data_IF_894565176518
#
_entry.id   IF_894565176518
#
_cell.length_a   1.000
_cell.length_b   1.000
_cell.length_c   1.000
_cell.angle_alpha   90.00
_cell.angle_beta   90.00
_cell.angle_gamma   90.00
#
_symmetry.space_group_name_H-M   'P 1'
#
loop_
_entity.id
_entity.type
_entity.pdbx_description
1 polymer ?
#
# COMPACT_ATOMS: atom_id res chain seq x y z
N UNK A 1 -0.49 -14.18 -10.42
CA UNK A 1 -0.56 -15.52 -11.67
C UNK A 1 0.42 -15.31 -12.07
N UNK A 2 1.29 -14.44 -12.94
CA UNK A 2 2.07 -14.38 -13.47
C UNK A 2 3.61 -14.72 -13.25
N UNK A 3 3.70 -13.62 -12.00
CA UNK A 3 4.88 -13.90 -11.05
C UNK A 3 5.02 -15.57 -10.53
N UNK A 4 3.89 -15.97 -9.81
CA UNK A 4 3.67 -17.42 -9.19
C UNK A 4 4.28 -18.27 -10.57
N UNK A 5 3.72 -18.28 -11.65
CA UNK A 5 3.88 -18.96 -12.95
C UNK A 5 5.78 -19.14 -13.15
N UNK A 6 6.06 -17.89 -12.83
CA UNK A 6 7.80 -17.91 -13.02
C UNK A 6 8.22 -18.35 -12.34
N UNK A 7 7.41 -18.18 -11.17
CA UNK A 7 8.21 -18.74 -9.55
C UNK A 7 8.48 -20.07 -9.84
N UNK A 8 7.91 -20.89 -10.68
CA UNK A 8 7.14 -22.19 -10.56
C UNK A 8 5.97 -22.75 -9.72
N UNK A 9 5.24 -21.95 -9.40
CA UNK A 9 4.20 -22.43 -9.07
C UNK A 9 3.00 -22.65 -9.98
N UNK A 10 1.95 -23.05 -9.60
CA UNK A 10 0.83 -23.08 -10.00
C UNK A 10 -0.04 -22.07 -9.19
N UNK A 11 -1.12 -21.98 -10.25
CA UNK A 11 -2.07 -20.83 -9.56
C UNK A 11 -3.86 -20.83 -9.48
N UNK A 12 -4.21 -20.54 -8.09
CA UNK A 12 -5.64 -20.82 -8.25
C UNK A 12 -5.99 -19.44 -8.06
N UNK A 13 -7.22 -18.60 -8.80
CA UNK A 13 -7.67 -17.35 -8.63
C UNK A 13 -9.02 -17.47 -8.02
N UNK A 14 -9.20 -16.87 -7.16
CA UNK A 14 -10.90 -16.63 -7.08
C UNK A 14 -11.67 -15.39 -6.88
N UNK A 15 -12.20 -14.88 -7.80
CA UNK A 15 -12.40 -13.72 -8.42
C UNK A 15 -13.40 -13.13 -7.69
N UNK A 16 -14.01 -11.97 -7.82
CA UNK A 16 -15.28 -11.39 -6.88
C UNK A 16 -16.35 -11.54 -7.81
N UNK A 17 -17.54 -12.27 -7.37
CA UNK A 17 -18.98 -12.72 -7.73
C UNK A 17 -19.67 -11.66 -8.78
N UNK A 18 -18.69 -10.44 -8.89
CA UNK A 18 -19.29 -8.91 -9.62
C UNK A 18 -18.50 -9.05 -11.08
N UNK A 19 -17.22 -9.78 -10.87
CA UNK A 19 -16.13 -10.13 -12.28
C UNK A 19 -16.82 -11.20 -12.88
N UNK A 20 -17.63 -12.70 -12.32
CA UNK A 20 -16.98 -13.83 -12.39
C UNK A 20 -17.47 -13.90 -14.21
N UNK A 21 -17.91 -13.52 -14.47
CA UNK A 21 -18.61 -13.12 -16.14
C UNK A 21 -17.05 -13.40 -16.85
N UNK A 22 -16.03 -12.65 -16.74
CA UNK A 22 -15.04 -12.49 -17.19
C UNK A 22 -13.65 -12.94 -16.84
N UNK A 23 -13.73 -14.09 -15.83
CA UNK A 23 -13.29 -14.68 -15.69
C UNK A 23 -12.64 -16.07 -15.94
N UNK A 24 -13.80 -16.96 -16.82
CA UNK A 24 -13.82 -17.65 -17.95
C UNK A 24 -13.15 -17.06 -18.74
N UNK A 25 -13.24 -16.42 -19.46
CA UNK A 25 -12.77 -15.80 -20.52
C UNK A 25 -11.01 -15.76 -20.88
N UNK A 26 -11.16 -14.82 -19.43
CA UNK A 26 -9.02 -14.79 -19.32
C UNK A 26 -8.61 -16.27 -19.05
N UNK A 27 -9.55 -16.71 -18.40
CA UNK A 27 -9.08 -18.32 -18.15
C UNK A 27 -8.75 -18.72 -19.56
N UNK A 28 -9.62 -18.89 -20.32
CA UNK A 28 -9.69 -19.61 -21.45
C UNK A 28 -8.27 -19.01 -22.39
N UNK A 29 -8.03 -17.79 -22.56
CA UNK A 29 -6.83 -17.20 -22.94
C UNK A 29 -5.65 -17.25 -22.57
N UNK A 30 -5.41 -17.68 -20.96
CA UNK A 30 -4.38 -17.91 -20.13
C UNK A 30 -4.16 -19.65 -20.26
N UNK A 31 -4.93 -20.24 -20.83
CA UNK A 31 -5.13 -22.02 -20.70
C UNK A 31 -4.52 -22.55 -22.10
N UNK A 32 -5.21 -21.85 -23.07
CA UNK A 32 -4.90 -21.60 -24.35
C UNK A 32 -3.12 -21.26 -25.28
N UNK A 33 -2.70 -19.96 -24.20
CA UNK A 33 -1.41 -20.03 -24.19
C UNK A 33 -0.51 -20.65 -23.76
N UNK A 34 -0.73 -21.29 -22.40
CA UNK A 34 0.06 -22.23 -21.71
C UNK A 34 -0.13 -23.96 -22.73
N UNK A 35 -0.89 -24.21 -23.17
CA UNK A 35 -1.08 -25.23 -24.48
C UNK A 35 -0.01 -24.77 -25.63
N UNK A 36 -0.25 -23.94 -26.18
CA UNK A 36 0.59 -23.09 -27.32
C UNK A 36 2.27 -23.52 -26.67
N UNK A 37 2.22 -23.38 -25.61
CA UNK A 37 3.64 -23.67 -25.21
C UNK A 37 4.40 -24.60 -24.72
N UNK A 38 3.26 -26.15 -24.78
CA UNK A 38 3.62 -26.87 -24.51
C UNK A 38 3.47 -27.40 -23.16
N UNK A 39 2.86 -26.32 -21.90
CA UNK A 39 2.82 -26.97 -20.24
C UNK A 39 1.21 -26.86 -20.37
N UNK A 40 1.23 -28.08 -19.08
CA UNK A 40 -0.70 -28.47 -18.77
C UNK A 40 -1.36 -27.03 -18.28
N UNK A 41 -2.22 -26.95 -19.10
CA UNK A 41 -3.74 -25.73 -19.04
C UNK A 41 -4.18 -25.93 -17.51
N UNK A 42 -3.70 -26.96 -16.98
CA UNK A 42 -4.29 -27.16 -15.35
C UNK A 42 -3.39 -26.37 -14.32
N UNK A 43 -2.19 -25.76 -14.49
CA UNK A 43 -1.44 -25.15 -13.88
C UNK A 43 -1.95 -23.52 -13.45
N UNK A 44 -3.37 -22.89 -14.42
CA UNK A 44 -3.83 -22.13 -13.72
C UNK A 44 -5.38 -22.21 -14.01
N UNK A 45 -6.11 -21.95 -12.56
CA UNK A 45 -7.59 -22.62 -12.38
C UNK A 45 -8.10 -20.71 -11.84
N UNK A 46 -9.20 -21.00 -12.32
CA UNK A 46 -10.15 -20.10 -11.55
C UNK A 46 -11.76 -20.14 -11.59
N UNK A 47 -11.99 -20.31 -10.07
CA UNK A 47 -12.77 -20.39 -9.27
C UNK A 47 -13.72 -19.11 -8.83
N UNK A 48 -15.29 -19.49 -8.90
CA UNK A 48 -15.72 -18.09 -8.36
C UNK A 48 -16.95 -19.13 -7.60
N UNK A 49 -17.79 -17.92 -6.50
CA UNK A 49 -18.39 -18.15 -5.44
C UNK A 49 -18.02 -17.41 -4.49
N UNK A 50 -18.67 -17.26 -3.17
CA UNK A 50 -18.80 -16.33 -1.93
C UNK A 50 -18.29 -16.45 -0.88
N UNK A 51 -18.13 -16.40 -0.20
CA UNK A 51 -17.26 -16.57 1.29
C UNK A 51 -16.95 -18.00 1.36
N UNK A 52 -17.55 -18.71 1.31
CA UNK A 52 -17.51 -20.25 1.69
C UNK A 52 -16.26 -21.02 0.68
N UNK A 53 -16.37 -20.30 -0.80
CA UNK A 53 -14.90 -20.73 -1.62
C UNK A 53 -13.69 -20.53 -1.12
N UNK A 54 -13.81 -19.08 -0.95
CA UNK A 54 -13.02 -18.76 -0.34
C UNK A 54 -12.13 -18.89 0.74
N UNK A 55 -12.90 -19.56 1.73
CA UNK A 55 -12.17 -19.82 2.40
C UNK A 55 -11.64 -21.91 2.43
N UNK A 56 -12.55 -22.13 1.74
CA UNK A 56 -11.95 -23.51 0.88
C UNK A 56 -10.45 -23.03 0.26
N UNK A 57 -10.36 -22.07 -0.48
CA UNK A 57 -9.21 -21.42 -1.28
C UNK A 57 -7.74 -21.56 0.01
N UNK A 58 -8.26 -20.92 0.50
CA UNK A 58 -7.62 -20.17 1.97
C UNK A 58 -6.69 -21.85 2.72
N UNK A 59 -7.50 -23.04 2.66
CA UNK A 59 -7.55 -23.76 3.54
C UNK A 59 -6.48 -24.85 2.42
N UNK A 60 -6.51 -24.67 1.08
CA UNK A 60 -5.74 -25.47 0.05
C UNK A 60 -4.61 -24.82 -0.73
N UNK A 61 -4.04 -23.88 -0.31
CA UNK A 61 -2.91 -23.15 -0.80
C UNK A 61 -1.76 -23.13 0.43
N UNK A 62 -0.87 -23.01 -0.60
CA UNK A 62 0.60 -23.26 -0.09
C UNK A 62 1.28 -21.83 0.38
N UNK A 63 0.71 -20.61 -0.77
CA UNK A 63 0.53 -18.87 -0.12
C UNK A 63 -0.28 -18.52 -0.81
N UNK A 64 -0.82 -17.22 -0.09
CA UNK A 64 -2.38 -16.22 -0.55
C UNK A 64 -1.79 -15.39 -0.61
N UNK A 65 -1.98 -14.49 -1.96
CA UNK A 65 -2.21 -13.22 -2.34
C UNK A 65 -3.95 -12.83 -2.23
N UNK A 66 -4.28 -12.19 -1.33
CA UNK A 66 -5.22 -11.37 -1.09
C UNK A 66 -5.82 -10.01 -1.62
N UNK A 67 -6.44 -9.37 -2.11
CA UNK A 67 -6.77 -8.07 -2.79
C UNK A 67 -8.38 -7.82 -2.22
N UNK A 68 -8.13 -6.42 -1.36
CA UNK A 68 -9.86 -6.77 -1.13
C UNK A 68 -9.95 -5.91 0.37
N UNK A 69 -10.76 -5.72 0.99
CA UNK A 69 -11.35 -4.74 2.20
C UNK A 69 -10.20 -5.35 3.17
N UNK A 70 -9.77 -4.20 4.61
CA UNK A 70 -9.12 -4.74 5.39
C UNK A 70 -9.90 -5.16 6.45
N UNK A 71 -11.27 -5.50 6.52
CA UNK A 71 -12.40 -6.74 7.17
C UNK A 71 -12.16 -7.95 6.77
N UNK A 72 -12.29 -7.75 5.69
CA UNK A 72 -12.48 -9.51 4.70
C UNK A 72 -10.83 -10.26 4.90
N UNK A 73 -9.58 -8.85 4.98
CA UNK A 73 -8.17 -9.39 4.74
C UNK A 73 -7.71 -9.83 6.45
N UNK A 74 -8.59 -9.28 7.46
CA UNK A 74 -8.35 -9.83 8.78
C UNK A 74 -9.23 -11.06 9.26
N UNK A 75 -10.27 -11.45 8.49
CA UNK A 75 -11.20 -12.99 8.38
C UNK A 75 -9.48 -13.95 7.51
N UNK A 76 -9.38 -13.44 6.79
CA UNK A 76 -8.11 -14.23 5.85
C UNK A 76 -7.24 -14.69 6.12
N UNK A 77 -6.73 -13.77 7.21
CA UNK A 77 -5.18 -13.58 8.08
C UNK A 77 -5.75 -14.76 9.34
N UNK A 78 -6.76 -14.97 9.86
CA UNK A 78 -7.27 -15.49 10.77
C UNK A 78 -7.47 -17.25 10.46
N UNK A 79 -8.05 -17.30 9.36
CA UNK A 79 -7.93 -18.43 8.85
C UNK A 79 -7.06 -19.34 8.45
N UNK A 80 -5.94 -18.55 7.57
CA UNK A 80 -4.92 -18.84 7.34
C UNK A 80 -3.54 -19.94 8.37
N UNK A 81 -3.99 -19.09 9.57
CA UNK A 81 -3.78 -19.00 10.85
C UNK A 81 -3.88 -20.84 11.36
N UNK A 82 -4.72 -21.47 10.83
CA UNK A 82 -4.87 -23.03 10.80
C UNK A 82 -4.03 -23.85 10.14
N UNK A 83 -3.71 -23.33 8.92
CA UNK A 83 -2.53 -24.34 8.39
C UNK A 83 -1.03 -23.77 8.57
N UNK A 84 -0.93 -22.20 8.85
CA UNK A 84 0.12 -21.76 8.77
C UNK A 84 0.13 -21.24 7.64
N UNK A 85 -0.55 -20.93 6.41
CA UNK A 85 -0.22 -20.41 5.09
C UNK A 85 -0.08 -19.26 5.05
N UNK A 86 1.36 -18.52 4.68
CA UNK A 86 1.41 -17.31 4.16
C UNK A 86 0.77 -16.31 3.23
N UNK A 87 0.30 -15.76 3.67
CA UNK A 87 -0.53 -14.36 3.35
C UNK A 87 0.60 -13.10 2.95
N UNK A 88 -0.37 -12.83 1.74
CA UNK A 88 0.23 -10.97 1.48
C UNK A 88 -1.42 -10.42 1.44
N UNK A 89 -1.23 -9.39 1.59
CA UNK A 89 -2.20 -8.55 2.25
C UNK A 89 -2.30 -7.22 1.35
N UNK A 90 -2.95 -6.99 0.40
CA UNK A 90 -3.42 -6.04 -0.58
C UNK A 90 -4.71 -5.00 0.13
N UNK A 91 -4.49 -4.45 0.99
CA UNK A 91 -5.90 -4.22 1.23
C UNK A 91 -6.43 -2.64 0.81
N UNK A 92 -7.35 -1.76 1.40
CA UNK A 92 -7.56 -0.66 0.84
C UNK A 92 -6.86 0.25 0.89
N UNK A 93 -7.14 1.25 0.24
CA UNK A 93 -6.71 2.66 0.68
C UNK A 93 -7.04 4.15 1.42
N UNK A 94 -6.80 5.36 1.37
CA UNK A 94 -6.68 6.41 1.56
C UNK A 94 -5.90 7.71 1.09
N UNK A 95 -5.66 7.57 -0.04
CA UNK A 95 -4.36 7.58 -0.30
C UNK A 95 -4.37 9.37 -0.44
N UNK A 96 -3.58 9.79 0.34
CA UNK A 96 -3.32 11.22 0.59
C UNK A 96 -2.55 11.94 -0.88
N UNK A 97 -2.85 13.15 -0.95
CA UNK A 97 -2.03 14.09 -2.32
C UNK A 97 -2.05 15.61 -1.42
N UNK A 98 -0.07 15.16 -0.91
CA UNK A 98 -0.06 16.77 -0.07
C UNK A 98 0.50 17.36 -1.23
N UNK A 99 -0.27 19.03 -1.68
CA UNK A 99 -0.27 20.07 -2.48
C UNK A 99 0.22 21.02 -1.89
N UNK A 100 1.91 21.43 -1.75
CA UNK A 100 2.65 22.31 -1.63
C UNK A 100 1.71 23.82 -2.04
N UNK A 101 2.43 24.85 -1.14
CA UNK A 101 2.37 26.31 -1.92
C UNK A 101 2.84 26.78 -3.35
N UNK A 102 3.83 25.55 -3.79
CA UNK A 102 4.36 26.24 -4.68
C UNK A 102 4.13 25.04 -6.06
N UNK A 103 3.18 24.34 -5.85
CA UNK A 103 2.82 23.64 -7.00
C UNK A 103 2.43 23.69 -7.99
N UNK A 104 2.78 23.06 -9.19
CA UNK A 104 1.87 23.75 -10.42
C UNK A 104 0.34 22.92 -10.49
N UNK A 105 -0.15 23.98 -10.12
CA UNK A 105 -1.67 23.98 -10.55
C UNK A 105 -2.26 23.65 -11.73
N UNK A 106 -1.81 24.07 -12.84
CA UNK A 106 -1.37 23.61 -14.34
C UNK A 106 -2.04 21.76 -14.19
N UNK A 107 -0.83 21.24 -13.52
CA UNK A 107 -0.12 19.80 -13.48
C UNK A 107 -1.42 19.74 -12.60
N UNK A 108 -1.58 19.71 -11.26
CA UNK A 108 -2.00 19.14 -10.24
C UNK A 108 -3.51 18.97 -10.65
N UNK A 109 -4.03 20.13 -11.04
CA UNK A 109 -6.00 20.10 -10.93
C UNK A 109 -6.24 18.61 -11.61
N UNK A 110 -5.38 18.20 -12.74
CA UNK A 110 -6.13 17.38 -13.66
C UNK A 110 -6.06 15.78 -13.20
N UNK A 111 -4.22 16.04 -12.32
CA UNK A 111 -4.14 14.62 -11.72
C UNK A 111 -5.23 14.28 -10.57
N UNK A 112 -5.74 15.58 -9.90
CA UNK A 112 -6.32 15.27 -8.60
C UNK A 112 -7.89 14.94 -9.08
N UNK A 113 -8.36 14.93 -10.50
CA UNK A 113 -9.57 14.96 -11.04
C UNK A 113 -9.58 13.68 -11.20
N UNK A 114 -8.31 13.10 -11.74
CA UNK A 114 -7.99 12.08 -12.50
C UNK A 114 -8.31 10.81 -11.17
N UNK A 115 -7.34 11.35 -10.17
CA UNK A 115 -6.95 10.45 -9.26
C UNK A 115 -8.10 9.93 -8.05
N UNK A 116 -9.41 10.98 -8.04
CA UNK A 116 -10.92 11.32 -7.55
C UNK A 116 -11.60 9.87 -8.41
N UNK A 117 -11.72 10.17 -9.71
CA UNK A 117 -12.74 10.21 -10.27
C UNK A 117 -12.39 9.05 -11.05
N UNK A 118 -11.26 8.70 -11.49
CA UNK A 118 -11.42 6.99 -12.40
C UNK A 118 -12.24 6.22 -12.09
N UNK A 119 -12.50 5.48 -12.79
CA UNK A 119 -13.07 4.38 -12.24
C UNK A 119 -14.51 5.02 -11.53
N UNK A 120 -14.99 5.80 -11.14
CA UNK A 120 -15.52 6.23 -10.37
C UNK A 120 -15.64 6.49 -9.45
N UNK A 121 -13.85 6.52 -8.53
CA UNK A 121 -13.61 6.32 -7.49
C UNK A 121 -13.64 5.33 -6.59
N UNK A 122 -13.41 3.87 -7.59
CA UNK A 122 -12.88 2.82 -7.10
C UNK A 122 -11.80 2.39 -7.58
N UNK A 123 -10.65 3.02 -6.86
CA UNK A 123 -9.20 2.93 -7.40
C UNK A 123 -8.84 2.25 -6.13
N UNK A 124 -7.80 1.87 -5.30
CA UNK A 124 -7.57 1.33 -4.27
C UNK A 124 -6.04 2.03 -4.04
N UNK A 125 -5.84 2.54 -4.74
CA UNK A 125 -4.69 3.90 -4.65
C UNK A 125 -4.96 5.13 -4.82
N UNK A 126 -6.17 5.16 -5.08
CA UNK A 126 -7.10 7.04 -5.82
C UNK A 126 -7.13 7.52 -4.72
N UNK A 127 -7.09 8.98 -5.30
CA UNK A 127 -6.56 10.13 -4.00
C UNK A 127 -7.95 10.54 -3.28
N UNK A 128 -7.91 10.04 -2.69
CA UNK A 128 -9.11 10.17 -1.49
C UNK A 128 -9.01 11.68 -0.57
N UNK A 129 -7.77 11.80 -0.64
CA UNK A 129 -7.36 12.81 0.68
C UNK A 129 -6.68 14.22 -0.14
N UNK A 130 -7.19 15.00 -0.65
CA UNK A 130 -6.38 16.15 -1.12
C UNK A 130 -5.88 17.53 0.27
N UNK A 131 -4.61 17.22 0.37
CA UNK A 131 -4.43 17.53 2.18
C UNK A 131 -3.19 19.05 1.22
N UNK A 132 -4.35 20.45 1.10
CA UNK A 132 -3.65 21.00 0.38
C UNK A 132 -3.33 22.74 1.41
N UNK A 133 -1.95 23.29 0.93
CA UNK A 133 -1.44 24.32 1.55
C UNK A 133 -2.60 25.46 1.86
N UNK A 134 -2.76 26.21 2.43
CA UNK A 134 -3.68 27.04 3.19
C UNK A 134 -3.74 28.02 1.67
N UNK A 135 -2.23 28.82 1.10
CA UNK A 135 -2.28 29.69 0.08
C UNK A 135 -2.53 29.14 -1.04
N UNK A 136 -2.99 28.28 -1.45
CA UNK A 136 -3.66 27.76 -2.41
C UNK A 136 -4.45 26.95 -2.65
N UNK A 137 -5.15 26.92 -1.42
CA UNK A 137 -6.69 26.26 -1.09
C UNK A 137 -7.40 26.85 -1.52
N UNK A 138 -7.57 28.17 -1.97
CA UNK A 138 -8.84 28.42 -2.70
C UNK A 138 -9.31 28.12 -4.16
N UNK A 139 -8.09 28.57 -4.44
CA UNK A 139 -7.68 28.53 -6.29
C UNK A 139 -7.73 26.62 -6.70
N UNK A 140 -7.30 25.97 -5.75
CA UNK A 140 -7.84 24.87 -5.95
C UNK A 140 -9.29 23.92 -5.71
N UNK A 141 -9.98 24.53 -4.93
CA UNK A 141 -11.35 24.10 -4.53
C UNK A 141 -12.13 24.84 -5.70
N UNK A 142 -11.99 26.05 -6.35
CA UNK A 142 -12.42 26.54 -6.90
C UNK A 142 -12.56 26.41 -8.27
N UNK A 143 -11.30 25.35 -8.95
CA UNK A 143 -11.21 25.19 -10.16
C UNK A 143 -12.11 23.37 -9.98
N UNK A 144 -11.32 22.81 -8.96
CA UNK A 144 -11.83 21.14 -8.61
C UNK A 144 -13.65 21.23 -9.00
N UNK A 145 -14.16 22.06 -7.81
CA UNK A 145 -15.49 22.17 -8.14
C UNK A 145 -16.54 22.81 -9.73
N UNK A 146 -15.29 23.62 -10.47
CA UNK A 146 -15.78 23.93 -11.50
C UNK A 146 -16.07 22.81 -12.60
N UNK A 147 -15.03 22.16 -12.41
CA UNK A 147 -14.62 20.69 -13.22
C UNK A 147 -15.67 19.75 -12.87
N UNK A 148 -15.95 19.72 -11.62
CA UNK A 148 -16.73 18.37 -11.05
C UNK A 148 -18.08 18.56 -11.39
N UNK A 149 -18.58 19.64 -11.19
CA UNK A 149 -20.00 20.18 -11.67
C UNK A 149 -20.44 20.00 -13.72
N UNK A 150 -19.49 20.08 -14.26
CA UNK A 150 -19.29 19.52 -15.84
C UNK A 150 -19.30 18.04 -15.92
N UNK A 151 -18.85 17.14 -14.99
CA UNK A 151 -18.79 15.82 -15.43
C UNK A 151 -20.45 15.10 -15.50
N UNK A 152 -20.02 14.34 -16.22
CA UNK A 152 -21.32 13.16 -17.19
C UNK A 152 -21.37 12.30 -16.30
N UNK A 153 -22.59 11.36 -16.04
CA UNK A 153 -22.04 10.11 -15.52
C UNK A 153 -23.49 9.38 -16.15
N UNK A 154 -23.34 8.21 -16.56
CA UNK A 154 -24.10 7.34 -17.76
C UNK A 154 -23.36 6.04 -17.46
N UNK A 155 -24.32 5.16 -17.93
CA UNK A 155 -24.01 3.64 -18.48
C UNK A 155 -23.39 3.38 -19.33
N UNK A 156 -22.20 2.31 -19.37
CA UNK A 156 -20.87 1.97 -20.46
C UNK A 156 -21.62 1.86 -21.66
N UNK A 157 -22.88 1.27 -22.24
CA UNK A 157 -23.50 1.60 -23.06
C UNK A 157 -23.90 3.14 -24.11
N UNK A 158 -23.69 4.23 -23.00
CA UNK A 158 -24.01 5.21 -23.96
C UNK A 158 -22.44 5.75 -24.61
N UNK A 159 -22.15 6.36 -24.95
CA UNK A 159 -21.35 6.53 -26.73
C UNK A 159 -20.11 7.18 -25.49
N UNK A 160 -20.30 8.19 -24.73
CA UNK A 160 -19.25 8.88 -23.75
C UNK A 160 -19.91 9.86 -22.99
N UNK A 161 -19.17 8.98 -21.42
CA UNK A 161 -19.64 9.67 -20.51
C UNK A 161 -18.57 9.39 -19.45
N UNK A 162 -17.83 10.95 -18.14
CA UNK A 162 -16.83 10.78 -17.69
C UNK A 162 -16.94 9.88 -16.62
N UNK A 163 -18.26 9.77 -16.10
CA UNK A 163 -18.16 8.58 -14.99
C UNK A 163 -19.09 7.44 -15.36
N UNK A 164 -18.83 6.18 -14.94
CA UNK A 164 -19.72 5.10 -15.14
C UNK A 164 -20.78 4.80 -13.59
N UNK A 165 -21.50 3.89 -13.56
CA UNK A 165 -21.94 3.44 -12.82
C UNK A 165 -21.14 2.86 -11.42
N UNK A 166 -21.45 2.51 -10.20
CA UNK A 166 -20.46 1.69 -9.30
C UNK A 166 -20.92 0.44 -9.30
N UNK A 167 -19.88 -0.40 -9.05
CA UNK A 167 -19.90 -1.55 -9.11
C UNK A 167 -20.80 -2.64 -8.40
N UNK A 168 -20.54 -1.62 -6.97
CA UNK A 168 -21.60 -2.59 -5.46
C UNK A 168 -22.81 -1.37 -5.48
N UNK A 169 -23.38 -0.70 -6.29
CA UNK A 169 -24.16 0.44 -5.82
C UNK A 169 -25.09 -0.01 -5.05
N UNK A 170 -26.14 -0.92 -4.73
CA UNK A 170 -26.43 -1.40 -4.14
C UNK A 170 -26.15 -1.41 -2.64
N UNK A 171 -24.90 -2.28 -2.02
CA UNK A 171 -24.48 -2.23 -0.83
C UNK A 171 -23.46 -0.84 -0.81
N UNK A 172 -22.71 -0.05 -1.92
CA UNK A 172 -21.83 0.80 -1.26
C UNK A 172 -22.70 2.25 -1.29
N UNK A 173 -23.54 2.88 -1.82
CA UNK A 173 -24.15 4.34 -2.14
C UNK A 173 -25.04 4.28 -1.03
N UNK A 174 -25.54 3.68 -0.15
CA UNK A 174 -26.09 4.03 1.04
C UNK A 174 -24.87 4.36 2.36
N UNK A 175 -23.93 3.68 2.01
CA UNK A 175 -22.73 3.63 2.82
C UNK A 175 -22.07 5.36 2.75
N UNK A 176 -21.73 5.31 1.19
CA UNK A 176 -21.25 6.69 1.22
C UNK A 176 -22.07 7.37 1.36
N UNK A 177 -23.69 7.39 1.29
CA UNK A 177 -24.06 8.78 1.77
C UNK A 177 -24.34 8.87 3.21
N UNK A 178 -24.03 7.77 4.16
CA UNK A 178 -23.86 8.14 5.45
C UNK A 178 -22.76 8.97 5.95
N UNK A 179 -21.70 8.30 5.16
CA UNK A 179 -20.70 9.14 5.19
C UNK A 179 -20.60 10.19 4.79
N UNK A 180 -20.76 10.55 3.92
CA UNK A 180 -21.25 11.63 3.75
C UNK A 180 -22.15 12.97 4.66
N UNK A 181 -22.78 12.62 5.24
CA UNK A 181 -24.07 12.77 5.87
C UNK A 181 -23.26 13.32 7.51
N UNK A 182 -22.87 12.35 7.83
CA UNK A 182 -22.14 12.15 9.09
C UNK A 182 -21.17 13.02 8.61
N UNK A 183 -20.20 13.51 7.52
CA UNK A 183 -18.92 14.32 7.55
C UNK A 183 -19.44 15.71 7.59
N UNK A 184 -20.81 16.14 6.71
CA UNK A 184 -21.17 17.31 6.93
C UNK A 184 -21.88 18.10 8.60
N UNK A 185 -22.26 16.99 8.95
CA UNK A 185 -22.73 17.03 10.60
C UNK A 185 -21.95 17.69 11.55
N UNK A 186 -20.65 16.60 10.84
CA UNK A 186 -19.10 17.36 11.78
C UNK A 186 -18.54 18.67 11.56
N UNK A 187 -19.59 18.77 10.78
CA UNK A 187 -18.95 19.99 10.26
C UNK A 187 -17.93 20.51 8.87
N UNK A 188 -17.89 19.58 8.11
CA UNK A 188 -17.73 19.59 6.59
C UNK A 188 -18.58 20.52 6.18
N UNK A 189 -18.04 21.21 4.78
CA UNK A 189 -19.43 21.98 3.52
C UNK A 189 -19.15 21.05 2.62
N UNK A 190 -20.60 20.43 1.91
CA UNK A 190 -20.57 20.18 0.52
C UNK A 190 -20.62 21.14 -0.07
N UNK A 191 -19.76 21.08 -1.65
CA UNK A 191 -20.04 22.15 -2.45
C UNK A 191 -20.76 21.44 -3.41
N UNK A 192 -20.58 20.28 -4.05
CA UNK A 192 -21.39 19.97 -4.90
C UNK A 192 -21.89 18.35 -4.77
N UNK A 193 -22.95 17.89 -5.89
CA UNK A 193 -23.48 16.08 -5.27
C UNK A 193 -23.59 15.91 -3.91
N UNK A 194 -23.66 14.77 -3.16
CA UNK A 194 -23.60 14.44 -2.13
C UNK A 194 -25.13 13.78 -1.68
N UNK A 195 -25.90 13.28 -2.63
CA UNK A 195 -27.35 12.87 -2.89
C UNK A 195 -27.23 12.02 -3.72
N UNK A 196 -28.00 10.85 -3.25
CA UNK A 196 -27.96 9.35 -3.90
C UNK A 196 -29.23 9.88 -5.35
N UNK A 197 -28.54 9.37 -6.49
CA UNK A 197 -29.38 9.31 -7.61
C UNK A 197 -30.01 8.39 -7.69
N UNK A 198 -29.28 7.06 -7.38
CA UNK A 198 -30.27 5.96 -7.73
C UNK A 198 -29.20 4.69 -7.34
N UNK A 199 -29.75 3.28 -6.85
CA UNK A 199 -28.87 1.91 -6.49
C UNK A 199 -27.46 2.08 -7.81
N UNK A 200 -27.41 2.91 -8.56
CA UNK A 200 -26.14 2.32 -9.39
C UNK A 200 -25.50 3.23 -9.22
N UNK A 201 -26.43 4.20 -9.52
CA UNK A 201 -24.85 6.07 -9.43
C UNK A 201 -25.10 6.97 -8.00
N UNK A 202 -23.88 7.10 -7.98
CA UNK A 202 -23.50 8.47 -6.74
C UNK A 202 -22.74 9.31 -7.40
N UNK A 203 -23.60 10.70 -7.18
CA UNK A 203 -22.97 12.10 -7.91
C UNK A 203 -21.61 12.30 -7.80
N UNK A 204 -21.27 12.56 -8.67
CA UNK A 204 -19.18 13.14 -8.23
C UNK A 204 -19.40 14.37 -7.26
N UNK A 205 -19.14 14.18 -6.00
CA UNK A 205 -18.94 15.33 -4.98
C UNK A 205 -17.89 15.63 -3.89
N UNK A 206 -17.95 16.55 -3.82
CA UNK A 206 -16.55 17.29 -3.39
C UNK A 206 -17.21 17.88 -1.68
N UNK A 207 -16.46 17.53 -0.82
CA UNK A 207 -16.35 17.98 0.36
C UNK A 207 -14.97 18.73 1.00
N UNK A 208 -15.62 20.18 1.32
CA UNK A 208 -14.02 20.94 1.81
C UNK A 208 -14.35 21.60 3.39
N UNK A 209 -13.33 22.03 4.45
CA UNK A 209 -12.98 21.85 5.45
C UNK A 209 -12.67 20.46 6.06
N UNK A 210 -12.42 19.77 5.69
CA UNK A 210 -12.25 18.21 6.16
C UNK A 210 -11.60 18.19 7.18
N UNK A 211 -11.02 17.76 8.63
CA UNK A 211 -10.45 17.62 9.35
C UNK A 211 -9.80 16.22 9.71
N UNK A 212 -8.54 16.02 10.05
CA UNK A 212 -8.40 14.45 10.16
C UNK A 212 -9.61 13.99 10.90
N UNK A 213 -10.12 14.36 11.95
CA UNK A 213 -11.10 13.44 12.91
C UNK A 213 -12.31 13.23 12.58
N UNK A 214 -12.48 13.70 11.40
CA UNK A 214 -14.02 13.62 10.99
C UNK A 214 -14.41 11.92 9.48
N UNK A 215 -15.34 11.13 9.89
CA UNK A 215 -15.49 9.98 9.61
C UNK A 215 -14.93 9.99 8.24
N UNK A 216 -14.89 10.65 7.28
CA UNK A 216 -14.71 10.36 5.39
C UNK A 216 -13.39 10.65 5.57
N UNK A 217 -12.04 10.71 7.16
CA UNK A 217 -10.66 11.28 6.34
C UNK A 217 -10.41 9.91 7.27
N UNK A 218 -10.98 9.17 7.80
CA UNK A 218 -10.58 7.77 8.80
C UNK A 218 -11.14 6.65 8.01
N UNK A 219 -11.91 6.37 6.85
CA UNK A 219 -12.66 5.56 6.17
C UNK A 219 -12.63 5.81 4.59
N UNK A 220 -12.50 4.45 4.17
CA UNK A 220 -12.46 4.47 2.38
C UNK A 220 -13.58 4.62 1.92
N UNK A 221 -13.81 5.60 1.13
CA UNK A 221 -15.15 5.58 0.33
C UNK A 221 -15.24 4.70 -0.94
N UNK A 222 -14.34 4.22 -1.34
CA UNK A 222 -14.58 3.61 -2.75
C UNK A 222 -15.61 4.10 -3.43
N UNK A 223 -15.56 5.19 -3.81
CA UNK A 223 -16.67 5.53 -4.87
C UNK A 223 -16.28 7.78 -5.00
N UNK A 224 -17.00 8.25 -5.95
CA UNK A 224 -16.81 9.36 -6.57
C UNK A 224 -16.82 10.44 -5.27
N UNK A 225 -16.14 10.36 -4.28
CA UNK A 225 -16.22 11.63 -3.02
C UNK A 225 -14.78 12.07 -3.16
N UNK A 226 -14.64 13.54 -3.75
CA UNK A 226 -13.10 14.30 -3.56
C UNK A 226 -13.28 14.77 -1.81
N UNK A 227 -12.17 15.00 -0.94
CA UNK A 227 -12.42 15.34 -0.13
C UNK A 227 -10.92 16.32 0.30
N UNK A 228 -11.01 17.78 0.59
CA UNK A 228 -10.56 18.87 0.84
C UNK A 228 -9.43 19.26 2.11
N UNK A 229 -8.88 19.05 2.75
CA UNK A 229 -8.02 19.37 3.93
C UNK A 229 -7.25 20.27 4.09
N UNK A 230 -7.22 21.27 4.77
CA UNK A 230 -6.42 22.24 4.19
C UNK A 230 -4.72 22.47 5.48
N UNK A 231 -3.83 22.79 5.35
CA UNK A 231 -2.67 22.79 6.23
C UNK A 231 -1.46 24.19 6.07
N UNK A 232 -1.06 24.44 7.05
CA UNK A 232 0.11 25.42 6.88
C UNK A 232 1.30 25.08 6.68
N UNK A 233 1.77 24.22 7.31
CA UNK A 233 3.03 23.47 7.12
C UNK A 233 3.15 21.88 6.99
N UNK A 234 4.47 21.60 6.56
CA UNK A 234 5.08 20.64 6.01
C UNK A 234 4.89 19.47 7.65
N UNK A 235 5.46 19.89 8.55
CA UNK A 235 4.90 19.42 9.68
C UNK A 235 3.73 18.88 9.83
N UNK A 236 2.90 20.02 9.66
CA UNK A 236 1.05 19.71 9.64
C UNK A 236 0.94 18.81 8.62
N UNK A 237 1.23 18.77 7.97
CA UNK A 237 0.99 17.86 6.29
C UNK A 237 0.98 16.60 6.90
N UNK A 238 2.32 16.37 7.35
CA UNK A 238 2.92 14.85 7.53
C UNK A 238 1.98 14.59 8.81
N UNK A 239 1.52 15.07 9.44
CA UNK A 239 0.53 14.55 10.56
C UNK A 239 -0.36 14.66 10.26
N UNK A 240 -1.06 14.84 9.32
CA UNK A 240 -2.32 14.55 9.34
C UNK A 240 -2.54 13.64 8.35
N UNK A 241 -1.74 13.39 7.58
CA UNK A 241 -1.38 12.28 7.08
C UNK A 241 -0.98 10.97 7.57
N UNK A 242 -0.03 10.97 8.18
CA UNK A 242 0.19 9.69 8.84
C UNK A 242 -0.54 8.95 10.29
N UNK A 243 -1.82 10.48 10.33
CA UNK A 243 -2.75 10.07 11.46
C UNK A 243 -3.87 8.96 11.01
N UNK A 244 -4.06 8.81 9.29
CA UNK A 244 -4.92 8.09 9.10
C UNK A 244 -4.49 6.79 9.19
N UNK A 245 -5.48 5.69 9.49
CA UNK A 245 -5.12 4.42 9.62
C UNK A 245 -4.55 3.35 8.80
N UNK A 246 -4.78 4.09 7.48
CA UNK A 246 -4.60 3.47 6.10
C UNK A 246 -2.70 3.76 5.42
N UNK A 247 -2.38 3.17 4.83
CA UNK A 247 -1.12 3.41 4.10
C UNK A 247 -0.78 2.36 3.07
N UNK A 248 -1.27 2.76 2.13
CA UNK A 248 -1.33 2.07 0.81
C UNK A 248 -0.27 2.64 -0.28
N UNK A 249 -0.58 3.38 -0.43
CA UNK A 249 0.01 4.80 -1.43
C UNK A 249 -0.40 6.52 -1.14
N UNK A 250 0.34 7.18 -1.33
CA UNK A 250 0.47 8.77 -1.58
C UNK A 250 0.94 9.47 -2.81
N UNK A 251 1.02 10.95 -2.16
CA UNK A 251 1.32 11.26 -4.04
C UNK A 251 1.81 12.81 -2.80
N UNK A 252 3.26 13.76 -3.34
CA UNK A 252 3.48 14.71 -3.02
C UNK A 252 3.54 15.70 -4.30
N UNK A 253 3.02 17.19 -4.28
CA UNK A 253 3.22 17.61 -5.19
C UNK A 253 4.02 19.24 -4.71
N UNK A 254 4.75 19.29 -5.28
CA UNK A 254 6.11 20.60 -5.09
C UNK A 254 6.63 21.21 -6.01
N UNK A 255 6.81 22.10 -6.71
CA UNK A 255 8.30 22.63 -7.55
C UNK A 255 9.42 22.67 -6.75
N UNK A 256 9.50 22.45 -5.51
CA UNK A 256 10.90 22.20 -4.91
C UNK A 256 10.86 20.22 -4.52
N UNK A 257 11.69 20.01 -5.28
CA UNK A 257 12.07 18.55 -5.28
C UNK A 257 12.42 17.94 -3.70
N UNK A 258 13.50 18.72 -3.98
CA UNK A 258 13.90 18.76 -2.17
C UNK A 258 12.96 18.13 -1.12
N UNK A 259 12.26 19.43 -1.12
CA UNK A 259 11.10 19.66 -0.20
C UNK A 259 9.95 18.79 0.16
N UNK A 260 9.91 18.24 -1.67
CA UNK A 260 8.92 17.37 -1.68
C UNK A 260 9.49 15.96 -0.92
N UNK A 261 10.63 15.11 -1.65
CA UNK A 261 11.97 14.46 -0.88
C UNK A 261 11.37 13.95 0.80
N UNK A 262 11.84 15.40 1.24
CA UNK A 262 11.49 15.76 2.73
C UNK A 262 10.26 14.86 3.10
N UNK A 263 9.10 15.78 2.71
CA UNK A 263 8.13 15.36 3.26
C UNK A 263 7.74 13.54 2.74
N UNK A 264 7.86 13.15 1.64
CA UNK A 264 7.83 11.99 0.98
C UNK A 264 8.58 10.79 1.90
N UNK A 265 9.77 10.74 2.14
CA UNK A 265 10.15 9.99 2.90
C UNK A 265 9.89 9.90 4.83
N UNK A 266 9.27 11.08 5.08
CA UNK A 266 8.40 10.97 6.62
C UNK A 266 6.87 10.74 6.34
N UNK A 267 6.42 9.97 5.34
CA UNK A 267 4.99 9.48 4.95
C UNK A 267 5.03 7.82 5.34
N UNK A 268 4.19 7.60 6.25
CA UNK A 268 4.00 6.26 6.61
C UNK A 268 3.18 4.96 5.43
N UNK A 269 3.58 5.27 4.28
CA UNK A 269 2.87 4.88 3.16
C UNK A 269 3.86 3.96 2.94
N UNK A 270 2.73 2.60 1.84
CA UNK A 270 3.64 1.51 1.01
C UNK A 270 4.40 1.78 0.19
N UNK A 271 3.66 3.14 -1.03
CA UNK A 271 4.01 3.40 -1.95
C UNK A 271 3.92 5.19 -2.19
N UNK A 272 4.81 5.32 -2.70
CA UNK A 272 4.70 7.49 -3.08
C UNK A 272 5.22 7.85 -4.11
N UNK A 273 4.76 8.83 -4.20
CA UNK A 273 5.19 9.12 -6.12
C UNK A 273 4.90 11.14 -5.41
N UNK A 274 6.19 11.36 -6.20
CA UNK A 274 6.51 12.96 -6.36
C UNK A 274 6.30 13.66 -7.47
N UNK A 275 5.14 14.62 -7.69
CA UNK A 275 4.53 14.85 -8.85
C UNK A 275 3.47 14.31 -9.88
N UNK A 276 3.30 13.09 -9.13
CA UNK A 276 2.43 12.15 -10.30
C UNK A 276 1.60 11.49 -8.99
N UNK A 277 0.58 10.54 -9.52
CA UNK A 277 -0.32 9.78 -8.95
C UNK A 277 -0.44 8.35 -9.59
N UNK A 278 -0.29 7.04 -8.77
CA UNK A 278 -0.21 5.74 -9.19
C UNK A 278 0.67 5.33 -10.31
N UNK A 279 1.60 6.17 -10.49
CA UNK A 279 2.75 5.56 -11.72
C UNK A 279 3.32 4.13 -10.95
N UNK A 280 3.78 4.05 -9.89
CA UNK A 280 3.87 3.12 -9.19
C UNK A 280 3.57 2.27 -9.59
N UNK A 281 1.90 1.72 -9.50
CA UNK A 281 1.42 0.73 -10.24
C UNK A 281 1.75 0.33 -11.73
N UNK A 282 1.92 1.66 -12.63
CA UNK A 282 2.25 1.01 -14.29
C UNK A 282 4.15 0.81 -14.20
N UNK A 283 4.95 0.97 -13.24
CA UNK A 283 6.15 0.52 -12.93
C UNK A 283 6.49 -0.90 -12.64
N UNK A 284 6.09 -1.78 -13.06
CA UNK A 284 6.44 -3.14 -12.85
C UNK A 284 7.47 -3.85 -12.28
N UNK A 285 8.35 -3.32 -12.26
CA UNK A 285 9.60 -3.01 -11.75
C UNK A 285 9.63 -2.95 -9.86
N UNK A 286 8.92 -2.01 -9.45
CA UNK A 286 8.49 -1.50 -8.41
C UNK A 286 8.06 -2.18 -7.83
N UNK A 287 8.25 -2.94 -6.00
CA UNK A 287 6.90 -3.40 -5.20
C UNK A 287 5.70 -2.70 -5.37
N UNK A 288 5.05 -3.48 -5.23
CA UNK A 288 3.60 -2.80 -5.15
C UNK A 288 2.89 -3.26 -4.09
N UNK A 289 2.21 -2.21 -2.73
CA UNK A 289 1.14 -3.24 -1.42
C UNK A 289 1.87 -2.02 -0.25
N UNK A 290 0.74 -2.18 0.81
CA UNK A 290 0.96 -1.11 1.87
C UNK A 290 1.42 -1.58 2.99
N UNK A 291 1.28 -0.75 4.12
CA UNK A 291 1.28 -0.65 5.50
C UNK A 291 0.39 -0.50 6.65
N UNK A 292 0.40 -0.55 7.78
CA UNK A 292 -0.61 -0.14 8.68
C UNK A 292 -2.00 -1.46 8.19
N UNK A 293 -3.34 -0.51 8.26
CA UNK A 293 -4.58 -1.49 7.86
C UNK A 293 -4.84 -1.41 6.42
N UNK A 294 -3.59 -1.08 5.59
CA UNK A 294 -3.77 -1.59 4.29
C UNK A 294 -2.97 -2.43 3.76
N UNK A 295 -2.46 -3.41 4.93
CA UNK A 295 -2.04 -4.71 4.42
C UNK A 295 -0.43 -4.70 4.67
N UNK A 296 0.13 -5.66 4.05
CA UNK A 296 1.69 -5.98 4.35
C UNK A 296 2.16 -6.55 3.23
N UNK A 297 3.48 -7.22 2.92
CA UNK A 297 4.19 -8.07 2.08
C UNK A 297 3.54 -7.32 0.80
N UNK A 298 4.68 -7.69 -0.36
CA UNK A 298 4.02 -6.68 -1.89
C UNK A 298 4.27 -7.96 -3.05
N UNK A 299 3.18 -7.86 -3.78
CA UNK A 299 3.05 -8.82 -5.15
C UNK A 299 3.82 -7.86 -6.29
N UNK A 300 4.33 -6.80 -6.49
CA UNK A 300 5.08 -6.43 -7.21
C UNK A 300 6.55 -6.48 -7.50
N UNK A 301 7.15 -5.99 -8.63
CA UNK A 301 8.93 -6.23 -8.78
C UNK A 301 9.33 -7.15 -7.98
N UNK A 302 10.20 -7.31 -7.42
CA UNK A 302 11.41 -8.09 -7.40
C UNK A 302 11.07 -8.58 -6.02
N UNK A 303 10.25 -8.58 -5.58
CA UNK A 303 9.93 -8.71 -3.92
C UNK A 303 8.54 -9.72 -4.42
N UNK A 304 7.92 -8.90 -5.17
CA UNK A 304 6.18 -10.08 -5.20
C UNK A 304 6.99 -11.34 -5.85
N UNK A 305 7.82 -11.22 -6.97
CA UNK A 305 8.58 -12.62 -7.45
C UNK A 305 9.06 -13.83 -6.87
N UNK A 306 9.78 -12.69 -5.81
CA UNK A 306 10.63 -13.68 -4.62
C UNK A 306 9.62 -13.92 -3.61
N UNK A 307 8.52 -13.75 -3.57
CA UNK A 307 7.68 -13.63 -1.91
C UNK A 307 6.53 -15.08 -2.72
N UNK A 308 6.75 -15.79 -3.96
CA UNK A 308 6.41 -16.74 -4.85
C UNK A 308 7.46 -17.96 -4.54
N UNK A 309 8.65 -17.44 -3.56
CA UNK A 309 9.37 -18.97 -3.76
C UNK A 309 9.88 -18.70 -2.30
N UNK A 310 10.03 -19.80 -1.57
CA UNK A 310 10.67 -20.78 -0.11
C UNK A 310 12.24 -19.88 -0.29
N UNK A 311 12.75 -18.83 0.59
CA UNK A 311 13.72 -18.35 1.28
C UNK A 311 14.77 -19.48 1.98
N UNK A 312 15.67 -19.74 1.42
CA UNK A 312 16.33 -20.74 2.42
C UNK A 312 17.72 -20.49 2.38
N UNK A 313 18.31 -20.81 3.41
CA UNK A 313 19.50 -20.25 3.96
C UNK A 313 20.40 -21.79 3.76
N UNK A 314 21.58 -21.68 3.51
CA UNK A 314 22.23 -23.13 3.01
C UNK A 314 23.65 -22.80 3.52
N UNK A 315 24.91 -23.42 4.08
CA UNK A 315 25.74 -23.11 4.12
C UNK A 315 26.53 -24.11 3.95
N UNK A 316 28.08 -24.41 3.44
CA UNK A 316 28.96 -25.21 2.71
C UNK A 316 30.69 -25.21 3.36
N UNK A 317 31.04 -26.05 3.96
CA UNK A 317 32.34 -26.15 3.83
C UNK A 317 33.28 -25.05 3.00
N UNK A 318 33.91 -24.08 3.09
CA UNK A 318 34.61 -22.98 1.88
C UNK A 318 36.12 -23.90 1.70
N UNK A 319 36.35 -24.93 2.79
CA UNK A 319 37.73 -25.39 2.09
C UNK A 319 37.86 -26.86 2.67
N UNK A 320 38.04 -27.99 1.30
CA UNK A 320 38.08 -29.21 1.49
C UNK A 320 38.14 -30.00 2.65
N UNK A 321 37.72 -30.47 3.31
CA UNK A 321 39.35 -31.11 5.18
C UNK A 321 38.96 -30.22 5.62
N UNK A 322 38.84 -28.92 5.97
CA UNK A 322 38.67 -28.29 7.21
C UNK A 322 37.61 -28.43 7.83
N UNK A 323 37.29 -29.09 8.87
CA UNK A 323 35.85 -29.53 9.44
C UNK A 323 35.68 -28.35 10.94
N UNK A 324 34.55 -27.66 10.84
CA UNK A 324 33.96 -26.99 11.57
C UNK A 324 34.13 -27.86 12.63
N UNK A 325 35.25 -27.88 13.74
CA UNK A 325 34.79 -28.63 15.11
C UNK A 325 34.67 -27.56 16.26
N UNK A 326 33.80 -28.24 17.22
CA UNK A 326 33.67 -27.32 18.40
C UNK A 326 34.54 -26.95 19.64
N UNK A 327 35.37 -26.38 19.72
CA UNK A 327 36.32 -26.60 20.31
C UNK A 327 35.61 -27.65 21.94
N UNK A 328 36.69 -28.30 22.61
CA UNK A 328 36.83 -29.59 24.00
C UNK A 328 35.92 -28.06 24.89
N UNK A 329 36.54 -26.79 25.60
CA UNK A 329 35.67 -26.00 26.53
C UNK A 329 34.28 -25.98 26.07
N UNK A 330 33.85 -26.01 24.70
CA UNK A 330 32.92 -25.74 24.75
C UNK A 330 31.59 -27.44 24.60
N UNK A 331 32.60 -28.35 24.15
CA UNK A 331 32.09 -29.86 24.11
C UNK A 331 30.80 -30.07 25.34
N UNK A 332 30.13 -30.36 24.96
CA UNK A 332 28.93 -31.39 26.06
C UNK A 332 29.56 -32.91 26.76
N UNK A 333 29.62 -32.53 28.40
CA UNK A 333 29.10 -31.82 29.43
C UNK A 333 30.02 -30.34 29.21
N UNK A 334 29.88 -29.38 29.69
CA UNK A 334 30.31 -28.46 29.20
C UNK A 334 31.16 -27.63 30.27
N UNK A 335 32.06 -27.48 29.92
CA UNK A 335 33.30 -26.74 30.92
C UNK A 335 32.85 -25.66 31.69
N UNK A 336 33.40 -25.53 32.91
CA UNK A 336 32.84 -24.65 34.27
C UNK A 336 33.86 -23.12 33.48
N UNK A 337 34.74 -22.60 32.21
CA UNK A 337 34.95 -22.32 31.90
C UNK A 337 34.40 -21.67 30.64
N UNK A 338 33.54 -22.45 29.94
CA UNK A 338 33.24 -22.39 28.71
C UNK A 338 32.39 -20.92 28.68
N UNK A 339 31.69 -20.08 29.96
CA UNK A 339 31.01 -19.36 29.38
C UNK A 339 31.97 -18.05 29.35
N UNK A 340 33.01 -17.74 29.97
CA UNK A 340 34.20 -16.90 29.83
C UNK A 340 35.02 -16.97 28.58
N UNK A 341 35.33 -18.13 27.92
CA UNK A 341 35.81 -18.47 26.70
C UNK A 341 34.76 -17.94 25.55
N UNK A 342 33.77 -17.98 25.67
CA UNK A 342 32.32 -17.98 24.32
C UNK A 342 32.31 -16.01 24.63
N UNK A 343 32.37 -15.29 26.30
CA UNK A 343 32.49 -13.92 26.16
C UNK A 343 33.51 -13.43 25.22
N UNK A 344 34.76 -13.75 25.61
CA UNK A 344 35.87 -13.15 25.36
C UNK A 344 35.85 -13.71 23.56
N UNK A 345 35.33 -14.63 23.08
CA UNK A 345 35.34 -15.17 21.68
C UNK A 345 34.53 -13.45 20.66
N UNK A 346 33.18 -13.52 21.52
CA UNK A 346 31.88 -12.66 20.86
C UNK A 346 32.91 -11.37 21.12
N UNK A 347 33.50 -10.85 22.27
CA UNK A 347 34.53 -9.69 22.03
C UNK A 347 35.19 -9.33 20.92
N UNK A 348 36.24 -10.58 21.15
CA UNK A 348 36.78 -10.86 19.75
C UNK A 348 36.17 -10.68 18.34
N UNK A 349 35.13 -11.28 18.10
CA UNK A 349 34.30 -11.00 17.00
C UNK A 349 33.85 -9.74 16.37
N UNK A 350 33.00 -9.44 17.63
CA UNK A 350 32.12 -8.72 17.39
C UNK A 350 32.05 -6.93 18.34
N UNK A 351 33.27 -7.46 19.33
CA UNK A 351 33.37 -6.48 20.07
C UNK A 351 34.62 -4.94 19.44
N UNK A 352 33.90 -3.97 19.48
CA UNK A 352 34.78 -2.67 18.97
C UNK A 352 35.81 -2.81 19.56
N UNK A 353 37.03 -2.94 18.76
CA UNK A 353 38.32 -2.42 19.35
C UNK A 353 38.54 -1.30 20.10
N UNK A 354 39.03 -0.86 21.31
CA UNK A 354 39.20 0.25 21.57
C UNK A 354 39.71 1.20 20.67
N UNK A 355 39.67 2.25 20.77
CA UNK A 355 40.56 3.00 19.64
C UNK A 355 41.34 3.56 20.09
N UNK A 356 43.18 2.33 20.46
CA UNK A 356 44.49 3.03 20.87
C UNK A 356 45.09 2.86 20.08
N UNK A 357 44.69 4.21 19.21
CA UNK A 357 45.81 4.83 18.89
C UNK A 357 45.23 6.46 18.25
N UNK A 358 45.32 6.96 19.34
CA UNK A 358 44.92 8.54 19.74
C UNK A 358 46.81 8.57 19.46
N UNK A 359 47.49 9.25 18.94
CA UNK A 359 48.75 9.77 18.35
C UNK A 359 48.41 11.50 18.90
N UNK A 360 49.28 11.79 19.92
CA UNK A 360 49.30 13.48 19.93
C UNK A 360 49.74 14.10 18.48
N UNK A 361 48.83 15.26 18.97
CA UNK A 361 48.61 16.65 17.83
C UNK A 361 48.61 16.77 16.25
N UNK A 362 47.83 17.46 16.24
CA UNK A 362 47.47 17.32 14.30
C UNK A 362 46.11 18.44 14.01
N UNK A 363 46.17 19.55 13.90
CA UNK A 363 45.01 20.85 13.76
C UNK A 363 43.84 20.59 12.87
N UNK A 364 42.69 19.89 12.95
CA UNK A 364 41.00 20.87 12.50
C UNK A 364 40.98 20.71 11.09
N UNK A 365 39.55 20.98 10.69
CA UNK A 365 38.41 21.17 10.88
C UNK A 365 36.96 20.50 10.76
N UNK A 366 36.32 20.06 12.02
CA UNK A 366 34.84 20.30 11.66
C UNK A 366 34.14 19.84 10.58
N UNK A 367 33.18 18.85 9.99
CA UNK A 367 32.14 18.54 11.08
C UNK A 367 30.83 17.48 10.32
N UNK A 368 29.63 17.45 10.57
CA UNK A 368 29.07 16.53 11.55
C UNK A 368 27.79 15.59 10.55
N UNK A 369 27.69 14.06 11.24
CA UNK A 369 26.13 13.77 11.36
C UNK A 369 26.16 13.09 12.41
N UNK A 370 25.26 13.26 13.16
CA UNK A 370 25.17 12.27 14.79
C UNK A 370 23.97 11.59 14.15
N UNK A 371 24.20 10.22 13.86
CA UNK A 371 23.06 9.13 14.26
C UNK A 371 23.54 8.33 15.55
N UNK A 372 22.61 8.88 16.41
CA UNK A 372 22.11 8.42 17.84
C UNK A 372 21.10 7.15 17.36
N UNK A 373 21.22 6.07 18.42
CA UNK A 373 20.70 4.85 18.05
C UNK A 373 18.95 5.38 18.98
N UNK A 374 17.63 4.62 17.84
CA UNK A 374 16.86 4.57 18.45
C UNK A 374 16.87 3.69 19.61
N UNK A 375 16.24 3.75 20.71
CA UNK A 375 15.99 2.86 22.23
C UNK A 375 14.67 2.68 21.31
N UNK A 376 14.71 1.49 21.16
CA UNK A 376 13.53 0.02 21.26
C UNK A 376 12.77 0.37 22.78
N UNK A 377 11.75 1.06 22.52
CA UNK A 377 10.70 1.11 23.60
C UNK A 377 9.41 -0.32 23.40
N UNK A 378 10.57 -1.76 24.52
CA UNK A 378 9.13 -2.47 24.01
C UNK A 378 7.98 -1.85 25.30
N UNK A 379 6.73 -2.00 25.84
CA UNK A 379 5.94 -2.00 26.22
C UNK A 379 4.92 -3.22 26.46
N UNK A 380 4.33 -3.68 27.86
CA UNK A 380 3.95 -4.94 28.11
C UNK A 380 3.12 -5.41 27.57
#
# INVERSE_FOLDING_TARGET
>A
MISALFAGNAFVGKVSEYSSYYATYYESIVRDGLRQLGYSPDLVSFVTGFAETGEAVVSSVDKLTFIGSPGVGKIIMRNASATLTPVVLELGGKDPAIICDDADMHQVIPIVMRGNFQNCGQNCVGLERIVVHEKVHDQLVAEVVRQVKTLSQGAASQKVCDLGAMTMGKAAIPKIQQLVDETVKAGATLLCGGKIIDDHFYPPTVLVNVTPSMPIAQEEVFGPVLVVMKFKDDEEAIAMVNSCPYGLGGSVFSADIPRAQGIATRLRTGMININDFGINYLCQSLPFGGVKISGFDRFAGREGLRGNCVVRASTTDRIPGVKTEVPPILQYPISNSAFTFMENLTQVIYGRLPNMITSPSGSLPSSPTNLKPHKCHHRP
#
